data_IF_554101098824
#
_entry.id   IF_554101098824
#
_cell.length_a   1.000
_cell.length_b   1.000
_cell.length_c   1.000
_cell.angle_alpha   90.00
_cell.angle_beta   90.00
_cell.angle_gamma   90.00
#
_symmetry.space_group_name_H-M   'P 1'
#
loop_
_entity.id
_entity.type
_entity.pdbx_description
1 polymer ?
#
# COMPACT_ATOMS: atom_id res chain seq x y z
N UNK A 1 -28.44 16.97 -49.51
CA UNK A 1 -28.77 17.82 -47.96
C UNK A 1 -27.63 17.81 -46.83
N UNK A 2 -26.82 18.17 -46.10
CA UNK A 2 -25.48 18.04 -45.38
C UNK A 2 -26.82 18.23 -44.12
N UNK A 3 -25.66 16.78 -43.80
CA UNK A 3 -25.84 16.57 -42.32
C UNK A 3 -26.28 17.37 -41.14
N UNK A 4 -26.75 17.96 -40.15
CA UNK A 4 -27.05 18.85 -39.22
C UNK A 4 -25.55 18.79 -38.24
N UNK A 5 -25.05 19.81 -37.67
CA UNK A 5 -23.62 19.94 -37.31
C UNK A 5 -24.08 19.02 -35.55
N UNK A 6 -23.00 18.38 -34.98
CA UNK A 6 -23.31 17.83 -33.92
C UNK A 6 -23.07 19.10 -32.73
N UNK A 7 -24.11 18.86 -32.00
CA UNK A 7 -24.10 19.54 -30.80
C UNK A 7 -22.56 19.71 -30.47
N UNK A 8 -22.06 20.70 -29.70
CA UNK A 8 -20.58 21.07 -28.98
C UNK A 8 -20.60 20.22 -27.84
N UNK A 9 -21.68 19.75 -27.01
CA UNK A 9 -21.65 18.89 -25.82
C UNK A 9 -20.81 17.49 -26.74
N UNK A 10 -21.06 17.34 -27.69
CA UNK A 10 -21.10 15.71 -28.09
C UNK A 10 -20.06 15.72 -29.48
N UNK A 11 -19.14 16.54 -29.45
CA UNK A 11 -18.04 16.86 -30.22
C UNK A 11 -16.54 15.86 -28.97
N UNK A 12 -16.16 15.09 -29.80
CA UNK A 12 -14.98 14.79 -29.26
C UNK A 12 -13.54 15.54 -29.08
N UNK A 13 -13.68 16.29 -28.15
CA UNK A 13 -12.44 18.09 -28.20
C UNK A 13 -11.54 17.34 -27.20
N UNK A 14 -11.59 16.16 -26.51
CA UNK A 14 -10.46 15.75 -25.22
C UNK A 14 -9.32 14.60 -25.69
N UNK A 15 -8.44 14.48 -25.84
CA UNK A 15 -7.42 13.14 -26.43
C UNK A 15 -6.66 13.37 -25.03
N UNK A 16 -6.94 11.81 -24.59
CA UNK A 16 -6.13 11.17 -23.24
C UNK A 16 -5.17 9.95 -24.10
N UNK A 17 -3.99 10.34 -23.99
CA UNK A 17 -2.81 9.27 -24.17
C UNK A 17 -1.51 9.30 -22.80
N UNK A 18 -1.33 8.04 -22.82
CA UNK A 18 0.04 7.32 -22.12
C UNK A 18 0.96 6.81 -22.66
N UNK A 19 2.18 6.53 -22.14
CA UNK A 19 3.09 6.07 -22.92
C UNK A 19 3.17 4.38 -22.30
N UNK A 20 3.59 3.79 -22.94
CA UNK A 20 3.57 2.16 -22.75
C UNK A 20 4.86 1.43 -23.24
N UNK A 21 5.48 0.39 -22.61
CA UNK A 21 6.10 -0.52 -22.46
C UNK A 21 5.52 -1.30 -24.20
N UNK A 22 7.11 -1.46 -25.03
CA UNK A 22 6.82 -2.64 -26.33
C UNK A 22 5.69 -3.73 -25.38
N UNK A 23 6.06 -4.29 -24.67
CA UNK A 23 5.30 -5.39 -24.28
C UNK A 23 3.82 -5.37 -23.57
N UNK A 24 3.77 -3.88 -23.10
CA UNK A 24 2.57 -3.10 -22.51
C UNK A 24 1.36 -3.04 -23.80
N UNK A 25 2.10 -2.12 -24.45
CA UNK A 25 1.75 -2.14 -26.26
C UNK A 25 1.15 -3.71 -26.68
N UNK A 26 1.59 -4.25 -26.61
CA UNK A 26 1.40 -6.01 -27.37
C UNK A 26 0.12 -6.22 -26.43
N UNK A 27 0.05 -6.20 -25.36
CA UNK A 27 -0.80 -6.59 -24.96
C UNK A 27 -2.24 -5.87 -24.67
N UNK A 28 -1.76 -4.71 -24.76
CA UNK A 28 -2.98 -3.43 -25.11
C UNK A 28 -3.62 -3.82 -26.56
N UNK A 29 -2.69 -3.87 -27.65
CA UNK A 29 -3.69 -4.04 -28.81
C UNK A 29 -4.31 -5.31 -29.08
N UNK A 30 -3.95 -6.36 -28.05
CA UNK A 30 -4.61 -7.88 -28.50
C UNK A 30 -6.23 -7.58 -27.93
N UNK A 31 -6.27 -6.76 -27.02
CA UNK A 31 -7.48 -6.77 -25.98
C UNK A 31 -8.99 -6.12 -26.80
N UNK A 32 -8.46 -4.92 -27.80
CA UNK A 32 -9.34 -4.55 -29.03
C UNK A 32 -9.06 -5.25 -30.15
N UNK A 33 -7.97 -5.90 -29.97
CA UNK A 33 -7.96 -6.61 -31.47
C UNK A 33 -9.27 -8.13 -31.42
N UNK A 34 -8.86 -8.82 -30.09
CA UNK A 34 -10.32 -9.59 -30.19
C UNK A 34 -11.94 -8.63 -29.97
N UNK A 35 -12.05 -7.83 -29.23
CA UNK A 35 -13.54 -7.20 -29.31
C UNK A 35 -14.02 -6.96 -30.91
N UNK A 36 -12.98 -6.78 -32.02
CA UNK A 36 -13.29 -5.81 -32.94
C UNK A 36 -13.34 -4.47 -33.29
N UNK A 37 -13.25 -4.03 -32.19
CA UNK A 37 -13.62 -2.40 -31.71
C UNK A 37 -12.10 -1.43 -32.23
N UNK A 38 -12.65 0.08 -32.67
CA UNK A 38 -11.64 0.71 -32.55
C UNK A 38 -11.27 0.75 -31.11
N UNK A 39 -9.93 1.47 -31.33
CA UNK A 39 -9.52 1.61 -29.97
C UNK A 39 -10.29 2.56 -28.98
N UNK A 40 -10.78 3.82 -29.73
CA UNK A 40 -11.61 4.31 -28.53
C UNK A 40 -12.64 4.54 -28.47
N UNK A 41 -13.33 3.21 -29.32
CA UNK A 41 -14.77 3.05 -29.19
C UNK A 41 -14.60 1.55 -27.82
N UNK A 42 -13.53 0.89 -27.45
CA UNK A 42 -13.22 0.01 -26.67
C UNK A 42 -13.40 0.83 -25.21
N UNK A 43 -12.30 2.23 -25.54
CA UNK A 43 -12.34 2.59 -23.83
C UNK A 43 -13.56 3.43 -23.68
N UNK A 44 -14.07 3.79 -24.35
CA UNK A 44 -15.70 4.66 -24.36
C UNK A 44 -16.40 3.67 -23.25
N UNK A 45 -16.74 2.71 -24.22
CA UNK A 45 -17.76 1.25 -23.61
C UNK A 45 -16.99 1.08 -22.45
N UNK A 46 -15.81 0.37 -22.07
CA UNK A 46 -15.69 -0.67 -21.31
C UNK A 46 -14.95 -0.03 -20.15
N UNK A 47 -14.20 1.43 -20.12
CA UNK A 47 -13.63 2.61 -19.15
C UNK A 47 -14.67 3.13 -18.39
N UNK A 48 -15.71 3.99 -19.47
CA UNK A 48 -16.30 4.69 -19.29
C UNK A 48 -17.60 3.83 -18.73
N UNK A 49 -17.81 3.08 -19.37
CA UNK A 49 -19.49 2.32 -19.01
C UNK A 49 -19.40 1.56 -17.52
N UNK A 50 -17.86 1.48 -17.14
CA UNK A 50 -17.30 0.94 -16.08
C UNK A 50 -17.48 -0.41 -15.18
N UNK A 51 -17.07 -1.21 -17.13
CA UNK A 51 -17.31 -2.70 -17.08
C UNK A 51 -16.11 -3.07 -16.20
N UNK A 52 -15.11 -2.07 -16.21
CA UNK A 52 -13.84 -2.19 -15.66
C UNK A 52 -13.38 -2.48 -13.94
N UNK A 53 -13.44 -3.63 -12.79
CA UNK A 53 -13.04 -3.01 -11.50
C UNK A 53 -12.14 -2.53 -11.49
N UNK A 54 -12.70 -1.22 -10.92
CA UNK A 54 -11.75 0.00 -10.31
C UNK A 54 -11.40 -0.71 -9.11
N UNK A 55 -10.22 -1.45 -8.71
CA UNK A 55 -9.45 -1.54 -7.55
C UNK A 55 -8.77 -0.76 -6.85
N UNK A 56 -9.75 -0.14 -6.42
CA UNK A 56 -8.39 1.29 -5.32
C UNK A 56 -7.86 0.45 -4.59
N UNK A 57 -6.17 1.65 -4.93
CA UNK A 57 -4.95 0.94 -3.96
C UNK A 57 -5.47 0.85 -2.78
N UNK A 58 -4.87 0.29 -2.04
CA UNK A 58 -5.29 0.16 -0.39
C UNK A 58 -4.21 1.38 0.23
N UNK A 59 -5.26 2.63 0.31
CA UNK A 59 -4.00 3.48 0.77
C UNK A 59 -4.40 3.14 2.74
N UNK A 60 -3.43 2.75 3.05
CA UNK A 60 -2.81 2.43 4.68
C UNK A 60 -4.00 3.65 5.39
N UNK A 61 -4.97 3.55 6.10
CA UNK A 61 -5.65 4.54 6.11
C UNK A 61 -4.90 5.25 7.77
N UNK A 62 -5.22 6.61 7.86
CA UNK A 62 -4.97 7.47 8.73
C UNK A 62 -4.29 7.09 9.91
N UNK A 63 -5.33 6.07 10.79
CA UNK A 63 -5.37 4.94 11.68
C UNK A 63 -4.07 4.27 11.98
N UNK A 64 -3.95 3.46 10.40
CA UNK A 64 -2.94 2.33 10.10
C UNK A 64 -1.20 2.93 10.13
N UNK A 65 -1.41 4.14 9.58
CA UNK A 65 -0.27 4.51 9.76
C UNK A 65 0.15 5.18 11.15
N UNK A 66 -0.35 5.61 12.03
CA UNK A 66 -0.75 6.19 13.40
C UNK A 66 -0.32 5.01 14.11
N UNK A 67 -0.72 3.81 14.20
CA UNK A 67 -0.71 2.66 14.44
C UNK A 67 0.94 1.93 14.46
N UNK A 68 1.92 2.36 13.33
CA UNK A 68 2.52 1.67 13.15
C UNK A 68 3.81 2.52 13.92
N UNK A 69 3.36 4.29 13.38
CA UNK A 69 4.22 4.85 14.28
C UNK A 69 4.02 4.37 15.80
N UNK A 70 3.11 4.38 16.65
CA UNK A 70 3.16 3.79 17.52
C UNK A 70 4.07 2.72 18.22
N UNK A 71 3.75 1.83 17.76
CA UNK A 71 4.57 0.30 17.66
C UNK A 71 6.24 0.64 17.40
N UNK A 72 6.65 1.77 16.30
CA UNK A 72 7.88 2.12 16.71
C UNK A 72 8.62 2.02 17.57
N UNK A 73 7.56 3.46 18.50
CA UNK A 73 7.96 4.56 19.34
C UNK A 73 7.76 3.11 20.51
N UNK A 74 6.83 2.11 20.82
CA UNK A 74 7.05 1.29 21.51
C UNK A 74 8.20 -0.09 21.68
N UNK A 75 8.69 -0.11 19.98
CA UNK A 75 9.61 -0.85 20.41
C UNK A 75 11.23 -0.10 20.92
N UNK A 76 11.45 0.96 20.27
CA UNK A 76 12.80 2.05 20.86
C UNK A 76 12.77 1.67 22.19
N UNK A 77 11.38 2.41 22.91
CA UNK A 77 11.39 2.11 24.26
C UNK A 77 11.33 1.19 25.45
N UNK A 78 11.52 -0.24 24.48
CA UNK A 78 11.75 -1.88 25.18
C UNK A 78 13.11 -1.46 24.92
N UNK A 79 13.98 -1.06 23.65
CA UNK A 79 15.16 -1.39 23.52
C UNK A 79 16.12 -0.53 24.57
N UNK A 80 15.62 0.54 24.94
CA UNK A 80 16.21 1.79 26.14
C UNK A 80 16.15 0.72 27.07
N UNK A 81 15.06 0.25 27.22
CA UNK A 81 15.10 -0.87 28.62
C UNK A 81 16.17 -1.90 28.73
N UNK A 82 16.01 -2.66 28.10
CA UNK A 82 16.88 -3.40 27.60
C UNK A 82 18.42 -3.23 28.18
N UNK A 83 19.05 -2.13 27.05
CA UNK A 83 20.47 -1.25 27.24
C UNK A 83 20.49 -0.68 28.76
N UNK A 84 19.39 -0.38 29.37
CA UNK A 84 19.65 0.32 31.40
C UNK A 84 19.55 -1.37 31.95
N UNK A 85 18.52 -1.99 31.74
CA UNK A 85 18.72 -3.10 32.64
C UNK A 85 20.38 -4.08 32.37
N UNK A 86 20.81 -3.89 31.33
CA UNK A 86 22.11 -4.24 31.00
C UNK A 86 23.03 -4.08 31.57
N UNK A 87 23.35 -2.49 31.34
CA UNK A 87 24.09 -1.53 32.83
C UNK A 87 24.04 -1.82 33.86
N UNK A 88 22.87 -1.75 34.22
CA UNK A 88 22.46 -1.67 36.02
C UNK A 88 22.63 -3.21 36.53
N UNK A 89 23.07 -4.32 35.81
CA UNK A 89 23.20 -5.52 35.88
C UNK A 89 24.56 -5.64 35.84
N UNK A 90 25.34 -4.96 34.96
CA UNK A 90 27.09 -4.69 34.59
C UNK A 90 27.68 -4.11 36.15
N UNK A 91 26.49 -3.28 36.74
CA UNK A 91 26.76 -2.28 37.67
C UNK A 91 26.77 -2.84 39.22
N UNK A 92 25.87 -4.55 38.87
CA UNK A 92 25.97 -5.30 40.49
C UNK A 92 24.65 -4.61 41.12
N UNK A 93 23.82 -3.52 40.61
CA UNK A 93 22.41 -2.80 41.08
C UNK A 93 21.76 -4.32 40.90
N UNK A 94 21.43 -5.07 39.88
CA UNK A 94 20.33 -5.74 39.27
C UNK A 94 21.06 -6.99 40.15
N UNK A 95 20.02 -7.87 40.17
CA UNK A 95 20.70 -9.79 40.18
C UNK A 95 20.47 -9.82 38.83
N UNK A 96 21.26 -11.01 38.74
CA UNK A 96 21.27 -11.72 37.10
C UNK A 96 19.69 -12.37 36.51
N UNK A 97 19.56 -12.61 37.96
CA UNK A 97 17.77 -13.09 38.10
C UNK A 97 16.82 -12.76 37.22
N UNK A 98 16.37 -11.34 38.55
CA UNK A 98 16.07 -9.91 37.81
C UNK A 98 16.28 -9.36 36.53
N UNK A 99 17.43 -9.34 36.35
CA UNK A 99 18.07 -8.81 34.99
C UNK A 99 17.38 -9.96 33.46
N UNK A 100 17.61 -11.40 33.52
CA UNK A 100 16.94 -12.03 32.79
C UNK A 100 15.47 -12.32 32.96
N UNK A 101 14.23 -12.25 33.82
CA UNK A 101 13.60 -11.84 33.99
C UNK A 101 13.03 -10.29 32.80
N UNK A 102 13.36 -9.56 33.37
CA UNK A 102 13.63 -8.87 32.42
C UNK A 102 13.29 -8.61 30.89
N UNK A 103 15.15 -9.30 30.51
CA UNK A 103 15.05 -9.18 29.21
C UNK A 103 13.72 -10.05 28.53
N UNK A 104 13.39 -11.23 29.31
CA UNK A 104 12.45 -12.18 28.33
C UNK A 104 11.13 -11.84 28.22
N UNK A 105 11.05 -10.64 28.93
CA UNK A 105 9.74 -9.75 29.08
C UNK A 105 9.97 -9.00 27.82
N UNK A 106 10.74 -8.43 28.05
CA UNK A 106 10.81 -7.08 26.68
C UNK A 106 11.46 -7.91 25.28
N UNK A 107 11.86 -9.21 25.10
CA UNK A 107 11.55 -9.79 23.71
C UNK A 107 10.34 -10.28 23.82
N UNK A 108 9.36 -11.01 24.22
CA UNK A 108 8.11 -10.78 24.21
C UNK A 108 7.03 -9.98 23.96
N UNK A 109 7.29 -9.17 24.91
CA UNK A 109 6.88 -7.67 24.00
C UNK A 109 7.41 -7.10 22.58
N UNK A 110 8.05 -7.22 22.09
CA UNK A 110 8.83 -6.77 21.53
C UNK A 110 8.29 -7.93 19.76
N UNK A 111 8.31 -9.05 20.32
CA UNK A 111 7.93 -10.05 19.51
C UNK A 111 6.26 -9.86 18.96
N UNK A 112 5.77 -9.74 20.04
CA UNK A 112 4.06 -9.44 20.10
C UNK A 112 3.68 -8.39 19.18
N UNK A 113 4.86 -7.10 19.64
CA UNK A 113 4.44 -5.58 18.62
C UNK A 113 4.85 -5.68 17.08
N UNK A 114 6.20 -6.68 16.86
CA UNK A 114 6.76 -7.43 15.65
C UNK A 114 5.63 -7.89 14.60
N UNK A 115 4.93 -9.11 15.38
CA UNK A 115 3.69 -9.81 14.93
C UNK A 115 2.53 -9.08 14.31
N UNK A 116 2.05 -8.21 15.71
CA UNK A 116 0.67 -7.27 15.28
C UNK A 116 1.32 -6.22 13.98
N UNK A 117 2.10 -6.00 13.51
CA UNK A 117 2.90 -5.01 12.87
C UNK A 117 2.87 -5.65 11.23
N UNK A 118 3.06 -6.50 11.38
CA UNK A 118 2.94 -7.63 9.95
C UNK A 118 2.05 -8.41 9.73
N UNK A 119 1.19 -8.58 10.75
CA UNK A 119 -0.08 -9.03 10.44
C UNK A 119 -1.44 -7.51 9.70
N UNK A 120 -0.73 -6.32 10.37
CA UNK A 120 -1.94 -4.72 9.36
C UNK A 120 -1.33 -4.68 7.98
N UNK A 121 0.05 -5.90 7.40
CA UNK A 121 0.18 -5.10 5.67
C UNK A 121 -0.52 -6.51 5.04
N UNK A 122 -1.10 -7.02 5.31
CA UNK A 122 -1.43 -8.52 4.78
C UNK A 122 -3.47 -7.45 4.33
#
# INVERSE_FOLDING_TARGET
MARPPKDESERLTKTVAFRLTVADYTAYRAKFGVSGMSQSEFFREHILANTTQVIARAVASADTKRAVFLLQKASNNINQLAHRANSENLAGVLSEQTYSQILAQLERLNDFLVSQAEGTRR
#
